data_IF_892858882483
#
_entry.id   IF_892858882483
#
_cell.length_a   1.000
_cell.length_b   1.000
_cell.length_c   1.000
_cell.angle_alpha   90.00
_cell.angle_beta   90.00
_cell.angle_gamma   90.00
#
_symmetry.space_group_name_H-M   'P 1'
#
loop_
_entity.id
_entity.type
_entity.pdbx_description
1 polymer ?
#
# COMPACT_ATOMS: atom_id res chain seq x y z
N UNK A 1 1.09 -27.16 -17.00
CA UNK A 1 2.04 -26.23 -17.84
C UNK A 1 1.63 -25.70 -18.98
N UNK A 2 1.64 -25.94 -20.14
CA UNK A 2 1.27 -25.15 -21.46
C UNK A 2 0.77 -23.10 -21.58
N UNK A 3 -0.11 -23.42 -20.47
CA UNK A 3 -1.16 -22.44 -20.63
C UNK A 3 -0.09 -21.44 -19.40
N UNK A 4 0.53 -21.86 -18.26
CA UNK A 4 1.69 -20.93 -17.95
C UNK A 4 2.82 -20.39 -18.50
N UNK A 5 3.18 -21.60 -19.59
CA UNK A 5 4.23 -21.32 -20.59
C UNK A 5 3.90 -19.94 -21.75
N UNK A 6 2.67 -20.20 -22.47
CA UNK A 6 2.23 -18.80 -22.74
C UNK A 6 1.73 -17.61 -22.32
N UNK A 7 1.73 -17.80 -20.71
CA UNK A 7 1.29 -16.44 -19.74
C UNK A 7 2.60 -15.81 -19.87
N UNK A 8 3.77 -17.00 -19.25
CA UNK A 8 5.16 -16.36 -19.40
C UNK A 8 5.38 -15.67 -20.62
N UNK A 9 5.30 -15.92 -21.37
CA UNK A 9 5.79 -15.58 -22.74
C UNK A 9 4.94 -13.94 -23.08
N UNK A 10 3.71 -14.16 -22.79
CA UNK A 10 2.99 -13.12 -22.79
C UNK A 10 3.29 -11.71 -21.98
N UNK A 11 3.58 -11.98 -20.64
CA UNK A 11 3.96 -11.22 -19.87
C UNK A 11 5.68 -11.05 -19.25
N UNK A 12 6.38 -11.78 -19.93
CA UNK A 12 8.13 -11.39 -20.14
C UNK A 12 8.95 -11.26 -18.73
N UNK A 13 9.79 -10.78 -18.66
CA UNK A 13 10.27 -10.54 -17.38
C UNK A 13 10.62 -11.76 -16.26
N UNK A 14 10.25 -11.51 -15.02
CA UNK A 14 10.38 -12.55 -13.89
C UNK A 14 9.25 -12.46 -13.15
N UNK A 15 8.51 -13.41 -12.81
CA UNK A 15 7.35 -13.78 -11.57
C UNK A 15 7.71 -15.42 -10.83
N UNK A 16 7.08 -15.17 -10.09
CA UNK A 16 6.60 -16.77 -9.62
C UNK A 16 4.95 -17.05 -8.90
N UNK A 17 4.72 -17.78 -9.15
CA UNK A 17 3.30 -18.33 -8.83
C UNK A 17 3.08 -19.62 -7.60
N UNK A 18 2.52 -18.91 -6.17
CA UNK A 18 2.42 -19.99 -4.95
C UNK A 18 0.77 -20.45 -5.04
N UNK A 19 0.75 -21.80 -5.14
CA UNK A 19 -0.28 -22.01 -4.86
C UNK A 19 -0.48 -23.27 -3.68
N UNK A 20 -1.60 -22.98 -2.70
CA UNK A 20 -1.56 -24.09 -1.38
C UNK A 20 -0.63 -23.68 -0.55
N UNK A 21 0.45 -23.04 -0.50
CA UNK A 21 1.38 -22.45 0.40
C UNK A 21 2.49 -22.81 -0.34
N UNK A 22 3.04 -23.43 -1.92
CA UNK A 22 4.15 -24.25 -2.57
C UNK A 22 4.02 -23.02 -3.34
N UNK A 23 5.50 -23.12 -3.86
CA UNK A 23 5.83 -22.35 -5.26
C UNK A 23 5.38 -23.43 -6.53
N UNK A 24 4.76 -23.33 -7.25
CA UNK A 24 4.07 -24.18 -8.49
C UNK A 24 4.90 -23.46 -9.59
N UNK A 25 5.44 -22.57 -9.83
CA UNK A 25 5.85 -22.37 -10.92
C UNK A 25 6.58 -21.00 -10.83
N UNK A 26 7.38 -20.79 -11.58
CA UNK A 26 8.73 -19.72 -11.90
C UNK A 26 9.26 -19.48 -12.66
N UNK A 27 9.41 -18.50 -13.54
CA UNK A 27 10.17 -17.99 -14.24
C UNK A 27 11.22 -16.51 -14.34
N UNK A 28 12.40 -16.33 -14.74
CA UNK A 28 13.57 -15.39 -14.67
C UNK A 28 13.84 -15.77 -13.11
N UNK A 29 14.82 -14.41 -12.91
CA UNK A 29 15.51 -14.92 -12.06
C UNK A 29 14.43 -14.27 -11.00
N UNK A 30 13.92 -14.69 -9.50
CA UNK A 30 13.11 -14.52 -8.95
C UNK A 30 13.44 -13.96 -7.50
N UNK A 31 14.91 -14.52 -7.66
CA UNK A 31 15.62 -13.55 -6.14
C UNK A 31 16.15 -11.71 -6.64
N UNK A 32 16.75 -11.74 -8.02
CA UNK A 32 16.81 -10.18 -7.78
C UNK A 32 15.48 -9.27 -7.46
N UNK A 33 16.06 -8.76 -7.18
CA UNK A 33 15.21 -7.55 -5.85
C UNK A 33 15.14 -6.24 -7.08
N UNK A 34 13.90 -5.66 -7.33
CA UNK A 34 13.68 -4.63 -7.84
C UNK A 34 12.29 -3.37 -7.09
N UNK A 35 12.70 -2.33 -7.75
CA UNK A 35 11.89 -1.11 -7.48
C UNK A 35 10.43 -1.68 -7.64
N UNK A 36 9.50 -2.20 -6.71
CA UNK A 36 8.06 -2.32 -7.00
C UNK A 36 6.79 -1.00 -7.25
N UNK A 37 7.50 -0.15 -7.38
CA UNK A 37 7.14 1.37 -7.32
C UNK A 37 5.92 1.13 -6.46
N UNK A 38 4.69 2.07 -6.97
CA UNK A 38 3.38 1.64 -6.25
C UNK A 38 2.88 0.34 -5.81
N UNK A 39 3.15 -0.65 -5.86
CA UNK A 39 2.64 -2.17 -5.32
C UNK A 39 3.49 -2.28 -4.00
N UNK A 40 4.08 -1.23 -3.89
CA UNK A 40 4.69 -1.29 -2.11
C UNK A 40 3.83 -0.37 -1.27
N UNK A 41 2.69 0.29 -1.37
CA UNK A 41 1.79 0.93 -0.80
C UNK A 41 1.49 0.24 0.19
N UNK A 42 1.22 -1.11 -0.12
CA UNK A 42 0.08 -1.75 0.53
C UNK A 42 1.04 -2.68 2.02
N UNK A 43 2.58 -2.64 1.73
CA UNK A 43 3.43 -2.40 2.77
C UNK A 43 3.62 -1.27 4.12
N UNK A 44 2.91 -0.26 3.26
CA UNK A 44 3.03 0.62 4.11
C UNK A 44 2.09 0.36 5.16
N UNK A 45 0.83 0.60 4.42
CA UNK A 45 0.06 0.19 4.91
C UNK A 45 -0.17 -1.15 6.62
N UNK A 46 0.57 -2.18 6.25
CA UNK A 46 1.05 -3.13 7.21
C UNK A 46 1.63 -2.25 8.37
N UNK A 47 2.40 -1.59 7.94
CA UNK A 47 2.87 -0.98 9.37
C UNK A 47 2.27 -0.14 10.05
N UNK A 48 1.22 0.60 9.27
CA UNK A 48 -0.02 1.53 10.06
C UNK A 48 -0.49 0.32 11.04
N UNK A 49 -1.14 -0.32 10.65
CA UNK A 49 -1.65 -1.79 10.86
C UNK A 49 -0.70 -2.24 12.41
N UNK A 50 0.42 -2.71 12.21
CA UNK A 50 1.14 -2.86 13.19
C UNK A 50 1.82 -1.73 14.26
N UNK A 51 1.78 -1.07 14.21
CA UNK A 51 1.95 0.43 14.65
C UNK A 51 0.80 -0.07 15.59
N UNK A 52 -0.54 0.21 15.33
CA UNK A 52 -2.20 0.52 16.40
C UNK A 52 -2.06 -0.86 16.67
N UNK A 53 -1.17 -2.20 16.53
CA UNK A 53 -1.01 -3.41 17.27
C UNK A 53 0.15 -3.14 18.70
N UNK A 54 0.82 -2.60 18.22
CA UNK A 54 2.13 -2.12 19.02
C UNK A 54 1.50 -0.43 19.86
N UNK A 55 0.55 -0.45 20.12
CA UNK A 55 0.60 0.65 20.98
C UNK A 55 0.94 2.32 20.80
N UNK A 56 1.56 1.92 19.56
CA UNK A 56 2.25 3.42 19.25
C UNK A 56 1.02 4.03 18.42
N UNK A 57 0.53 3.72 18.18
CA UNK A 57 -1.40 4.62 17.43
C UNK A 57 -2.19 3.69 17.94
N UNK A 58 -2.91 5.03 18.97
CA UNK A 58 -4.15 4.32 19.34
C UNK A 58 -5.58 3.84 18.68
N UNK A 59 -5.15 4.72 17.57
CA UNK A 59 -6.70 3.97 16.19
C UNK A 59 -6.41 4.47 14.49
N UNK A 60 -6.96 4.27 14.11
CA UNK A 60 -7.31 4.54 12.84
C UNK A 60 -7.55 6.26 12.48
N UNK A 61 -8.73 6.10 13.17
CA UNK A 61 -9.08 7.63 13.70
C UNK A 61 -8.72 8.66 14.05
N UNK A 62 -7.26 8.22 14.90
CA UNK A 62 -6.57 9.27 15.59
C UNK A 62 -5.84 10.34 14.19
N UNK A 63 -6.18 11.81 14.87
CA UNK A 63 -5.50 12.76 13.77
C UNK A 63 -4.46 12.93 13.70
N UNK A 64 -3.85 12.75 11.99
CA UNK A 64 -2.59 12.98 12.18
C UNK A 64 -1.80 14.04 12.33
N UNK A 65 -2.40 15.16 12.76
CA UNK A 65 -1.62 16.49 13.23
C UNK A 65 -1.08 16.07 14.82
N UNK A 66 -1.40 15.04 15.54
CA UNK A 66 -0.78 14.74 16.69
C UNK A 66 0.55 14.31 16.45
N UNK A 67 0.93 14.11 15.43
CA UNK A 67 1.92 13.35 15.38
C UNK A 67 3.11 14.34 13.95
N UNK A 68 2.08 15.30 13.03
CA UNK A 68 2.65 16.49 12.21
C UNK A 68 2.31 16.93 12.40
N UNK A 69 1.99 17.99 13.65
CA UNK A 69 1.78 19.51 13.72
C UNK A 69 1.27 20.62 12.97
N UNK A 70 2.49 20.71 11.80
CA UNK A 70 2.00 21.64 10.68
C UNK A 70 1.24 21.40 9.90
N UNK A 71 0.15 20.24 10.13
CA UNK A 71 -0.86 20.35 9.66
C UNK A 71 -1.99 21.34 10.23
N UNK A 72 -1.87 21.84 11.45
CA UNK A 72 -2.66 22.67 12.46
C UNK A 72 -2.56 23.92 11.60
N UNK A 73 -1.94 24.47 10.87
CA UNK A 73 -1.22 25.94 10.47
C UNK A 73 -2.23 25.90 9.16
N UNK A 74 -2.35 24.92 7.92
CA UNK A 74 -2.72 24.54 6.57
C UNK A 74 -3.99 25.19 7.05
N UNK A 75 -4.31 25.78 5.51
CA UNK A 75 -5.19 25.89 4.84
C UNK A 75 -6.55 27.26 5.46
N UNK A 76 -6.42 28.27 6.16
CA UNK A 76 -7.22 28.84 7.34
C UNK A 76 -8.18 29.14 6.39
N UNK A 77 -8.25 29.32 5.26
CA UNK A 77 -9.45 29.96 4.19
C UNK A 77 -10.12 29.00 4.10
N UNK A 78 -9.96 27.36 4.60
CA UNK A 78 -10.81 26.55 3.85
C UNK A 78 -11.17 26.01 5.89
N UNK A 79 -10.81 26.80 6.45
CA UNK A 79 -10.98 26.35 8.05
C UNK A 79 -10.99 25.12 8.58
N UNK A 80 -9.04 25.49 8.09
CA UNK A 80 -7.71 24.35 8.93
C UNK A 80 -8.67 22.95 8.47
N UNK A 81 -8.81 23.00 6.92
CA UNK A 81 -9.61 21.56 6.88
C UNK A 81 -8.55 20.29 7.39
N UNK A 82 -7.09 20.23 7.03
CA UNK A 82 -6.01 19.48 7.19
C UNK A 82 -5.92 19.17 8.97
N UNK A 83 -6.20 19.86 9.68
CA UNK A 83 -6.81 19.14 11.08
C UNK A 83 -7.39 18.02 10.87
N UNK A 84 -8.45 17.54 10.41
CA UNK A 84 -9.04 16.31 10.31
C UNK A 84 -8.62 15.16 9.55
N UNK A 85 -7.70 15.38 9.08
CA UNK A 85 -6.86 13.91 8.45
C UNK A 85 -6.54 12.84 9.81
N UNK A 86 -6.87 12.05 9.06
CA UNK A 86 -6.96 10.77 9.72
C UNK A 86 -5.81 9.81 9.46
N UNK A 87 -5.03 8.69 9.75
CA UNK A 87 -4.62 7.78 9.75
C UNK A 87 -5.36 6.58 8.51
N UNK A 88 -6.69 6.90 8.92
CA UNK A 88 -7.64 6.13 8.05
C UNK A 88 -7.93 6.57 6.53
N UNK A 89 -7.60 8.05 6.73
CA UNK A 89 -7.34 9.06 5.19
C UNK A 89 -6.58 8.87 4.32
N UNK A 90 -5.18 8.64 4.98
CA UNK A 90 -3.72 8.95 4.47
C UNK A 90 -3.66 7.09 4.15
N UNK A 91 -3.99 6.41 4.49
CA UNK A 91 -4.30 4.89 4.16
C UNK A 91 -5.01 4.68 3.19
N UNK A 92 -6.05 5.19 2.95
CA UNK A 92 -7.23 5.35 2.07
C UNK A 92 -7.37 5.79 0.29
N UNK A 93 -6.57 7.03 0.68
CA UNK A 93 -5.89 8.08 -0.36
C UNK A 93 -7.47 8.98 -0.52
N UNK A 94 -7.52 9.02 0.74
CA UNK A 94 -9.04 9.72 1.14
C UNK A 94 -8.74 11.37 1.88
N UNK A 95 -7.45 11.66 1.77
CA UNK A 95 -7.13 12.83 2.59
C UNK A 95 -7.09 13.99 2.55
N UNK A 96 -7.60 13.97 1.23
CA UNK A 96 -7.57 15.51 0.40
C UNK A 96 -6.47 16.91 0.54
N UNK A 97 -4.65 15.99 1.34
CA UNK A 97 -3.72 16.63 1.43
C UNK A 97 -3.51 17.13 -0.09
N UNK A 98 -3.53 18.86 -0.09
CA UNK A 98 -3.16 19.31 -1.42
C UNK A 98 -4.36 19.51 -2.22
N UNK A 99 -5.55 19.12 -1.56
CA UNK A 99 -6.62 19.80 -2.67
C UNK A 99 -7.72 20.04 -1.62
N UNK A 100 -8.90 21.08 -2.23
CA UNK A 100 -9.78 21.63 -1.27
C UNK A 100 -10.34 20.69 -0.92
N UNK A 101 -11.03 19.79 -1.02
CA UNK A 101 -12.03 18.53 -0.67
C UNK A 101 -11.53 18.48 0.52
N UNK A 102 -12.56 18.08 1.93
CA UNK A 102 -12.42 17.95 2.91
C UNK A 102 -12.30 16.11 3.11
N UNK A 103 -10.76 16.25 3.98
CA UNK A 103 -10.89 14.70 4.24
C UNK A 103 -12.13 13.59 4.36
N UNK A 104 -11.87 12.65 3.46
CA UNK A 104 -13.02 11.95 3.57
C UNK A 104 -14.12 12.11 2.06
N UNK A 105 -13.94 13.15 1.68
CA UNK A 105 -15.10 13.16 0.89
C UNK A 105 -14.93 12.98 -0.72
N UNK A 106 -13.42 12.89 -1.12
CA UNK A 106 -12.99 12.88 -2.38
C UNK A 106 -11.65 11.60 -2.55
N UNK A 107 -11.76 10.86 -3.44
CA UNK A 107 -10.37 10.16 -3.59
C UNK A 107 -9.06 10.96 -4.48
N UNK A 108 -8.22 10.76 -4.12
CA UNK A 108 -6.89 11.32 -4.95
C UNK A 108 -5.94 10.46 -4.51
N UNK A 109 -5.40 9.76 -5.95
CA UNK A 109 -4.12 9.05 -5.53
C UNK A 109 -2.99 9.99 -5.69
N UNK A 110 -2.23 10.30 -4.46
CA UNK A 110 -1.71 11.26 -4.25
C UNK A 110 0.20 10.78 -3.56
N UNK A 111 0.61 11.24 -4.55
CA UNK A 111 2.40 10.69 -4.17
C UNK A 111 2.94 12.10 -3.19
N UNK A 112 2.26 13.08 -3.02
CA UNK A 112 2.33 13.88 -1.87
C UNK A 112 1.27 13.07 -0.63
N UNK A 113 0.49 12.90 -0.45
CA UNK A 113 -0.53 11.94 0.66
C UNK A 113 0.50 10.75 0.98
N UNK A 114 1.44 10.09 -0.01
CA UNK A 114 1.77 8.90 0.31
C UNK A 114 3.35 9.63 0.84
N UNK A 115 4.14 10.11 0.97
CA UNK A 115 4.89 10.64 1.28
C UNK A 115 4.86 10.91 2.75
N UNK A 116 3.50 12.15 2.75
CA UNK A 116 3.30 12.39 4.66
C UNK A 116 3.27 11.36 4.99
N UNK A 117 2.36 10.45 4.54
CA UNK A 117 2.15 8.93 5.57
C UNK A 117 3.21 8.33 5.67
N UNK A 118 3.98 7.96 4.43
CA UNK A 118 4.97 7.38 4.91
C UNK A 118 6.12 8.39 6.24
N UNK A 119 6.08 9.21 6.18
CA UNK A 119 7.57 10.26 6.94
C UNK A 119 6.71 10.58 8.27
N UNK A 120 5.39 10.72 8.31
CA UNK A 120 4.51 10.66 9.55
C UNK A 120 5.06 9.14 10.22
N UNK A 121 4.58 8.10 9.69
CA UNK A 121 4.62 7.11 10.44
C UNK A 121 5.74 6.19 10.28
N UNK A 122 6.86 6.48 9.86
CA UNK A 122 8.05 5.82 10.20
C UNK A 122 8.87 7.12 11.28
N UNK A 123 8.65 8.22 10.83
CA UNK A 123 9.68 9.01 11.44
C UNK A 123 9.28 9.17 13.23
N UNK A 124 7.87 9.70 12.83
CA UNK A 124 7.18 9.99 14.77
C UNK A 124 7.02 9.26 15.11
N UNK A 125 5.71 8.13 14.81
CA UNK A 125 5.16 7.06 15.57
C UNK A 125 6.51 5.75 15.36
N UNK A 126 7.11 5.29 14.69
CA UNK A 126 8.40 4.48 14.86
C UNK A 126 9.36 4.62 15.56
N UNK A 127 9.15 6.48 15.54
CA UNK A 127 10.79 7.34 16.06
C UNK A 127 11.98 6.82 15.58
N UNK A 128 11.99 6.26 14.27
CA UNK A 128 13.16 6.08 12.95
C UNK A 128 13.88 7.01 12.29
N UNK A 129 14.91 6.50 11.85
CA UNK A 129 15.07 7.72 10.48
C UNK A 129 15.47 6.98 9.57
N UNK A 130 15.34 7.76 8.25
CA UNK A 130 15.44 7.49 7.25
C UNK A 130 16.74 6.29 6.72
N UNK A 131 17.76 6.65 7.48
CA UNK A 131 18.72 5.32 7.35
C UNK A 131 18.85 4.36 7.89
N UNK A 132 17.93 4.26 8.66
CA UNK A 132 17.50 3.36 9.78
C UNK A 132 16.26 2.29 10.24
N UNK A 133 16.15 2.89 8.71
CA UNK A 133 14.07 1.93 8.12
C UNK A 133 14.37 0.27 8.37
N UNK A 134 15.26 -0.08 7.65
CA UNK A 134 15.17 -1.23 7.54
C UNK A 134 15.96 -1.96 8.65
N UNK A 135 16.79 -1.28 9.28
CA UNK A 135 17.11 -1.79 10.47
C UNK A 135 16.33 -2.23 11.64
N UNK A 136 15.54 -0.91 12.06
CA UNK A 136 14.62 -0.61 12.85
C UNK A 136 13.03 -1.17 12.41
N UNK A 137 13.11 -1.37 11.72
CA UNK A 137 11.48 -1.46 11.04
C UNK A 137 11.19 -2.64 10.15
N UNK A 138 11.70 -2.17 8.88
CA UNK A 138 11.60 -3.37 7.33
C UNK A 138 11.72 -4.95 8.56
N UNK A 139 13.26 -5.05 8.94
CA UNK A 139 13.42 -6.17 9.07
C UNK A 139 12.99 -6.78 10.39
N UNK A 140 13.03 -6.28 11.88
CA UNK A 140 12.75 -6.91 12.85
C UNK A 140 11.12 -7.21 12.27
N UNK A 141 10.38 -6.20 12.27
CA UNK A 141 8.77 -6.29 12.09
C UNK A 141 8.00 -6.72 10.65
N UNK A 142 9.34 -6.89 9.39
CA UNK A 142 8.30 -8.05 8.29
C UNK A 142 9.16 -9.13 7.69
N UNK A 143 10.34 -8.70 7.32
CA UNK A 143 11.17 -9.12 5.99
C UNK A 143 12.11 -10.57 6.89
N UNK A 144 12.10 -10.53 8.59
CA UNK A 144 12.95 -11.28 9.39
C UNK A 144 11.98 -12.49 9.80
N UNK A 145 10.55 -12.00 10.09
CA UNK A 145 9.61 -12.85 10.50
C UNK A 145 8.59 -13.38 9.13
N UNK A 146 8.69 -13.22 8.19
CA UNK A 146 8.14 -13.37 6.91
C UNK A 146 8.95 -14.09 6.24
N UNK A 147 10.76 -14.46 7.36
CA UNK A 147 11.61 -14.95 6.24
C UNK A 147 12.07 -14.81 5.15
N UNK A 148 12.09 -13.58 4.89
CA UNK A 148 12.96 -13.50 3.38
C UNK A 148 14.18 -13.59 3.13
N UNK A 149 13.87 -14.21 1.64
CA UNK A 149 15.80 -14.72 1.57
C UNK A 149 16.31 -13.61 0.75
N UNK A 150 15.60 -12.86 -0.09
CA UNK A 150 16.26 -11.14 -0.96
C UNK A 150 16.99 -10.50 0.28
N UNK A 151 16.65 -10.21 1.28
CA UNK A 151 16.86 -9.22 2.28
C UNK A 151 16.36 -7.80 1.37
N UNK A 152 14.36 -7.50 1.05
CA UNK A 152 14.12 -6.27 1.21
C UNK A 152 14.47 -4.97 1.47
N UNK A 153 13.96 -3.96 0.97
CA UNK A 153 15.05 -2.47 1.55
C UNK A 153 14.31 -1.27 0.76
N UNK A 154 14.18 -0.34 1.54
CA UNK A 154 13.36 0.74 1.52
C UNK A 154 14.65 1.81 0.37
N UNK A 155 13.88 2.29 -0.53
CA UNK A 155 14.94 2.69 -1.98
C UNK A 155 14.51 4.05 -1.69
N UNK A 156 15.56 4.99 -2.54
CA UNK A 156 14.76 6.23 -2.33
C UNK A 156 14.40 6.28 -3.63
N UNK A 157 13.25 7.55 -4.23
CA UNK A 157 12.71 7.65 -4.80
C UNK A 157 11.80 8.86 -4.62
N UNK A 158 11.84 10.29 -5.43
CA UNK A 158 11.08 11.42 -5.57
C UNK A 158 12.12 12.03 -4.92
N UNK A 159 11.81 13.30 -4.65
CA UNK A 159 12.17 14.64 -3.71
C UNK A 159 13.19 14.26 -2.64
N UNK A 160 14.34 14.85 -3.00
CA UNK A 160 15.71 14.76 -1.91
C UNK A 160 15.94 14.08 -1.66
N UNK A 161 16.27 12.62 -2.57
CA UNK A 161 16.91 11.37 -2.58
C UNK A 161 16.38 10.40 -0.65
N UNK A 162 15.16 10.19 -0.90
CA UNK A 162 14.53 10.09 0.41
C UNK A 162 13.94 8.76 0.32
N UNK A 163 13.58 7.54 1.09
CA UNK A 163 13.30 6.65 1.14
C UNK A 163 11.61 6.74 0.74
N UNK A 164 11.11 6.17 -0.12
CA UNK A 164 9.84 6.07 -0.27
C UNK A 164 9.28 5.30 -1.43
N UNK A 165 9.93 3.92 -1.57
CA UNK A 165 9.82 2.70 -2.55
C UNK A 165 10.49 1.86 -1.97
N UNK A 166 10.20 0.69 -2.78
CA UNK A 166 10.63 -1.05 -2.04
C UNK A 166 11.24 -1.84 -2.78
N UNK A 167 12.29 -1.82 -2.79
CA UNK A 167 13.01 -2.55 -3.34
C UNK A 167 12.62 -4.83 -3.08
N UNK A 168 12.34 -5.38 -3.52
CA UNK A 168 11.89 -6.44 -3.33
C UNK A 168 11.91 -7.49 -4.62
N UNK A 169 12.40 -8.88 -4.34
CA UNK A 169 12.31 -9.84 -5.14
C UNK A 169 10.72 -10.02 -5.37
N UNK A 170 10.36 -11.35 -6.66
CA UNK A 170 9.04 -11.26 -6.46
C UNK A 170 8.81 -12.63 -5.71
N UNK A 171 9.70 -13.35 -5.38
CA UNK A 171 9.59 -14.46 -4.25
C UNK A 171 9.13 -13.86 -3.05
N UNK A 172 9.78 -12.90 -2.16
CA UNK A 172 9.44 -12.52 -1.29
C UNK A 172 8.56 -11.59 -1.13
N UNK A 173 7.70 -11.15 -2.27
CA UNK A 173 6.73 -10.30 -2.50
C UNK A 173 5.46 -11.35 -2.52
N UNK A 174 5.85 -12.68 -3.25
CA UNK A 174 4.39 -13.39 -3.02
C UNK A 174 4.30 -13.90 -1.67
N UNK A 175 5.60 -13.60 -0.66
CA UNK A 175 5.61 -14.36 1.21
C UNK A 175 4.38 -13.32 1.59
N UNK A 176 4.62 -11.97 0.92
CA UNK A 176 3.67 -11.17 1.88
C UNK A 176 2.20 -11.25 1.25
N UNK A 177 2.41 -11.46 -0.17
CA UNK A 177 1.11 -12.00 -0.66
C UNK A 177 0.50 -12.83 0.16
N UNK A 178 0.98 -14.11 0.75
CA UNK A 178 0.66 -15.14 1.41
C UNK A 178 0.53 -15.01 2.85
N UNK A 179 1.10 -13.97 3.48
CA UNK A 179 0.70 -13.55 4.57
C UNK A 179 -0.79 -13.18 4.87
N UNK A 180 -0.92 -12.28 3.68
CA UNK A 180 -2.50 -11.81 4.07
C UNK A 180 -3.51 -12.54 3.05
N UNK A 181 -3.16 -13.60 2.13
CA UNK A 181 -3.66 -14.85 2.20
C UNK A 181 -4.05 -15.56 3.31
N UNK A 182 -3.18 -15.76 4.43
CA UNK A 182 -3.45 -16.83 5.37
C UNK A 182 -3.93 -15.77 6.75
N UNK A 183 -4.48 -14.53 6.09
CA UNK A 183 -5.10 -13.63 7.44
C UNK A 183 -4.34 -13.21 8.36
N UNK A 184 -2.78 -12.42 7.78
CA UNK A 184 -1.50 -12.37 8.80
C UNK A 184 -0.87 -13.47 9.78
N UNK A 185 -1.06 -14.85 9.32
CA UNK A 185 -0.83 -15.95 10.11
C UNK A 185 0.67 -16.43 9.07
N UNK A 186 1.86 -16.62 9.29
CA UNK A 186 3.03 -16.95 8.56
C UNK A 186 3.67 -17.28 9.53
N UNK A 187 3.33 -19.95 9.14
CA UNK A 187 4.07 -20.87 10.10
C UNK A 187 3.90 -20.63 10.76
N UNK A 188 2.60 -20.76 11.42
CA UNK A 188 2.10 -20.72 13.12
C UNK A 188 2.20 -19.32 13.93
N UNK A 189 2.99 -18.35 13.41
CA UNK A 189 2.92 -17.16 14.00
C UNK A 189 2.16 -16.02 13.11
N UNK A 190 1.34 -15.20 14.32
CA UNK A 190 0.71 -14.48 13.91
C UNK A 190 1.28 -13.01 14.13
N UNK A 191 1.94 -12.59 12.30
CA UNK A 191 2.88 -11.18 12.14
C UNK A 191 2.12 -10.14 12.79
N UNK A 192 0.45 -10.09 11.89
CA UNK A 192 -0.64 -9.46 12.33
C UNK A 192 -1.50 -9.89 12.22
N UNK A 193 -2.51 -9.43 13.23
CA UNK A 193 -3.92 -9.49 13.61
C UNK A 193 -4.84 -10.44 12.50
N UNK A 194 -5.42 -11.25 12.56
CA UNK A 194 -6.36 -11.55 11.37
C UNK A 194 -7.47 -10.53 11.01
N UNK A 195 -8.29 -10.07 11.96
CA UNK A 195 -9.05 -8.50 11.96
C UNK A 195 -8.25 -7.49 11.22
N UNK A 196 -7.30 -7.09 11.21
CA UNK A 196 -6.32 -6.25 10.52
C UNK A 196 -6.39 -6.79 9.13
N UNK A 197 -5.29 -7.90 9.36
CA UNK A 197 -5.13 -8.73 7.75
C UNK A 197 -6.38 -8.25 6.62
N UNK A 198 -7.53 -8.93 7.53
CA UNK A 198 -8.73 -8.98 7.00
C UNK A 198 -9.59 -7.30 6.21
N UNK A 199 -9.30 -6.74 7.41
CA UNK A 199 -9.66 -5.45 7.53
C UNK A 199 -9.19 -4.80 6.11
N UNK A 200 -7.60 -4.68 5.67
CA UNK A 200 -7.17 -4.23 4.61
C UNK A 200 -7.53 -4.78 3.52
N UNK A 201 -8.29 -5.98 3.32
CA UNK A 201 -8.20 -6.33 2.09
C UNK A 201 -10.01 -6.39 1.74
N UNK A 202 -10.68 -6.11 2.68
CA UNK A 202 -11.92 -6.26 2.65
C UNK A 202 -13.27 -5.36 2.68
N UNK A 203 -12.09 -4.15 3.14
CA UNK A 203 -13.31 -2.72 3.87
C UNK A 203 -12.86 -0.99 2.49
N UNK A 204 -13.22 -1.52 1.35
CA UNK A 204 -13.26 -1.06 -0.09
C UNK A 204 -13.88 0.31 0.15
N UNK A 205 -13.15 1.48 0.04
CA UNK A 205 -13.92 2.67 0.01
C UNK A 205 -15.27 2.49 -1.14
N UNK A 206 -16.31 3.16 -0.51
CA UNK A 206 -17.72 3.39 -1.00
C UNK A 206 -17.50 3.99 -2.41
N UNK A 207 -18.12 3.33 -3.15
CA UNK A 207 -17.92 3.65 -4.68
C UNK A 207 -18.76 5.28 -4.95
N UNK A 208 -19.22 5.42 -3.77
CA UNK A 208 -20.12 7.00 -4.30
C UNK A 208 -19.02 7.92 -3.46
N UNK A 209 -17.87 7.78 -3.13
CA UNK A 209 -17.11 8.70 -3.20
C UNK A 209 -16.27 9.42 -4.42
N UNK A 210 -16.67 10.28 -4.57
CA UNK A 210 -16.00 10.82 -6.27
C UNK A 210 -14.65 11.07 -6.13
N UNK A 211 -14.15 10.72 -7.57
CA UNK A 211 -12.27 11.34 -7.80
C UNK A 211 -13.14 12.90 -7.31
N UNK A 212 -11.59 13.08 -7.04
CA UNK A 212 -11.11 14.27 -6.60
C UNK A 212 -11.24 15.96 -8.14
N UNK A 213 -12.05 16.67 -7.75
CA UNK A 213 -12.00 17.60 -8.68
C UNK A 213 -10.30 18.27 -9.28
N UNK A 214 -9.28 17.87 -8.27
CA UNK A 214 -8.01 18.67 -8.10
C UNK A 214 -7.53 20.09 -8.73
N UNK A 215 -8.20 20.52 -7.64
CA UNK A 215 -8.25 21.84 -7.09
C UNK A 215 -7.41 21.87 -6.04
N UNK A 216 -6.22 22.73 -6.37
CA UNK A 216 -4.91 22.66 -5.60
C UNK A 216 -5.00 23.90 -4.20
N UNK A 217 -4.73 22.75 -3.10
CA UNK A 217 -4.83 23.50 -1.75
C UNK A 217 -3.20 23.52 -1.45
N UNK A 218 -2.80 24.47 -0.11
CA UNK A 218 -1.31 24.43 0.54
C UNK A 218 -1.55 22.93 0.78
N UNK A 219 -0.17 22.53 1.02
CA UNK A 219 0.48 21.74 1.69
C UNK A 219 1.57 22.31 2.78
N UNK A 220 2.58 21.10 3.23
CA UNK A 220 3.16 21.77 4.42
C UNK A 220 4.74 22.32 3.52
N UNK A 221 5.00 23.26 3.78
CA UNK A 221 6.05 24.19 2.94
C UNK A 221 7.18 22.96 2.99
N UNK A 222 8.07 22.74 1.83
CA UNK A 222 8.83 21.86 1.61
C UNK A 222 8.41 20.06 1.55
N UNK A 223 7.05 20.11 1.58
CA UNK A 223 6.69 18.68 1.53
C UNK A 223 6.95 17.92 0.10
N UNK A 224 7.62 16.86 0.51
CA UNK A 224 8.22 15.73 -0.84
C UNK A 224 7.24 15.23 -1.61
N UNK A 225 7.42 14.81 -2.95
CA UNK A 225 6.30 13.96 -3.61
C UNK A 225 6.93 12.45 -2.83
N UNK A 226 6.65 11.68 -2.95
CA UNK A 226 6.77 10.00 -3.33
C UNK A 226 7.04 9.22 -4.52
N UNK A 227 6.88 10.28 -5.38
CA UNK A 227 6.68 9.74 -7.14
C UNK A 227 6.48 10.84 -7.66
N UNK A 228 5.26 10.57 -8.21
CA UNK A 228 4.54 11.45 -9.29
C UNK A 228 3.56 12.29 -8.95
N UNK A 229 2.58 13.00 -8.82
CA UNK A 229 1.75 13.74 -8.74
C UNK A 229 0.48 13.37 -7.79
N UNK A 230 -0.45 14.09 -7.96
CA UNK A 230 -1.97 14.02 -7.59
C UNK A 230 -3.23 13.75 -8.71
N UNK A 231 -4.25 12.92 -8.04
CA UNK A 231 -5.04 12.78 -8.99
C UNK A 231 -4.83 11.74 -9.88
N UNK A 232 -3.79 10.45 -9.73
CA UNK A 232 -3.54 10.33 -11.27
C UNK A 232 -4.66 8.95 -10.98
N UNK A 233 -5.44 8.54 -10.94
CA UNK A 233 -6.04 7.74 -11.08
C UNK A 233 -7.70 7.87 -10.15
N UNK A 234 -8.71 7.34 -9.93
CA UNK A 234 -9.82 6.92 -9.37
C UNK A 234 -10.08 5.36 -8.82
N UNK A 235 -10.19 4.91 -7.75
CA UNK A 235 -10.89 4.03 -6.89
C UNK A 235 -11.52 3.25 -7.58
N UNK A 236 -12.70 3.37 -8.64
CA UNK A 236 -13.15 2.53 -8.92
C UNK A 236 -14.01 1.36 -7.57
N UNK A 237 -14.67 2.04 -7.10
CA UNK A 237 -14.96 1.15 -5.59
C UNK A 237 -13.86 0.21 -5.39
N UNK A 238 -12.83 0.41 -5.19
CA UNK A 238 -12.04 -0.90 -5.42
C UNK A 238 -10.52 -0.65 -5.04
N UNK A 239 -10.21 0.27 -3.67
CA UNK A 239 -9.66 1.23 -3.16
C UNK A 239 -9.68 0.56 -1.61
N UNK A 240 -8.63 -0.10 -1.11
CA UNK A 240 -8.77 -0.89 0.47
C UNK A 240 -7.23 -0.32 0.87
N UNK A 241 -7.02 0.33 2.24
CA UNK A 241 -5.63 0.68 2.93
C UNK A 241 -4.34 0.13 1.90
N UNK A 242 -4.73 0.92 0.66
CA UNK A 242 -3.61 1.29 -0.62
C UNK A 242 -3.14 -0.18 -0.95
N UNK A 243 -4.47 -1.47 -1.02
CA UNK A 243 -5.09 -2.53 -1.83
C UNK A 243 -5.46 -2.39 -2.67
N UNK A 244 -5.66 -2.65 -4.20
CA UNK A 244 -6.74 -3.04 -4.98
C UNK A 244 -7.97 -3.83 -4.98
N UNK A 245 -8.56 -3.87 -4.98
CA UNK A 245 -9.24 -5.04 -4.89
C UNK A 245 -10.51 -5.19 -5.76
N UNK A 246 -10.98 -6.77 -6.14
CA UNK A 246 -11.89 -7.00 -7.36
C UNK A 246 -13.26 -6.81 -6.69
N UNK A 247 -13.77 -5.38 -6.57
CA UNK A 247 -14.95 -4.92 -6.84
C UNK A 247 -15.90 -4.21 -7.81
N UNK A 248 -16.89 -3.58 -7.60
CA UNK A 248 -17.92 -3.05 -8.37
C UNK A 248 -17.85 -1.49 -8.70
N UNK A 249 -17.33 -0.88 -9.83
CA UNK A 249 -17.23 0.89 -9.93
C UNK A 249 -18.97 1.02 -9.86
N UNK A 250 -19.16 2.51 -9.87
CA UNK A 250 -20.21 3.19 -9.94
C UNK A 250 -21.46 2.67 -11.19
N UNK A 251 -20.86 1.79 -12.15
CA UNK A 251 -21.59 1.59 -13.42
C UNK A 251 -22.18 0.13 -13.20
N UNK A 252 -21.32 -0.65 -11.52
CA UNK A 252 -22.06 -1.72 -11.54
C UNK A 252 -21.07 -2.81 -11.91
N UNK A 253 -19.58 -2.02 -12.79
CA UNK A 253 -18.60 -3.36 -13.75
C UNK A 253 -17.27 -3.37 -12.74
N UNK A 254 -17.28 -4.77 -12.55
CA UNK A 254 -15.99 -5.72 -11.78
C UNK A 254 -14.81 -5.00 -12.47
N UNK A 255 -13.65 -4.79 -11.34
CA UNK A 255 -12.66 -3.89 -11.84
C UNK A 255 -11.62 -5.23 -12.62
N UNK A 256 -11.67 -6.44 -12.10
CA UNK A 256 -11.26 -7.43 -12.98
C UNK A 256 -12.34 -8.50 -13.71
N UNK A 257 -13.05 -8.73 -14.45
CA UNK A 257 -14.40 -9.49 -14.47
C UNK A 257 -14.43 -11.01 -14.46
N UNK A 258 -13.02 -11.13 -15.04
CA UNK A 258 -12.27 -12.39 -15.70
C UNK A 258 -11.83 -13.28 -14.39
N UNK A 259 -11.30 -12.08 -12.82
CA UNK A 259 -10.77 -13.17 -12.06
C UNK A 259 -11.97 -13.29 -10.85
N UNK A 260 -11.67 -13.87 -9.72
CA UNK A 260 -12.82 -14.33 -8.72
C UNK A 260 -12.96 -13.02 -8.03
N UNK A 261 -14.13 -12.91 -7.53
CA UNK A 261 -14.51 -11.71 -7.04
C UNK A 261 -13.86 -10.96 -5.54
N UNK A 262 -12.77 -11.83 -5.03
CA UNK A 262 -12.16 -11.95 -3.55
C UNK A 262 -11.20 -11.72 -4.31
N UNK A 263 -10.50 -11.61 -5.13
CA UNK A 263 -9.25 -11.24 -5.80
C UNK A 263 -8.93 -10.01 -5.01
N UNK A 264 -7.39 -9.68 -4.96
CA UNK A 264 -6.93 -8.38 -4.41
C UNK A 264 -5.26 -8.57 -4.84
N UNK A 265 -4.96 -6.93 -4.88
CA UNK A 265 -3.65 -7.02 -5.35
C UNK A 265 -2.71 -6.02 -5.26
N UNK A 266 -1.39 -5.46 -5.45
CA UNK A 266 -0.76 -4.36 -5.27
C UNK A 266 -0.13 -4.24 -6.52
N UNK A 267 -0.64 -2.64 -7.66
CA UNK A 267 0.10 -2.49 -8.35
C UNK A 267 1.07 -1.26 -8.68
N UNK A 268 2.38 -1.38 -9.75
CA UNK A 268 3.13 -0.25 -9.75
C UNK A 268 3.11 -0.06 -10.79
N UNK A 269 3.52 1.22 -11.19
CA UNK A 269 3.08 1.54 -12.79
C UNK A 269 2.15 1.30 -13.96
N UNK A 270 1.08 1.32 -13.54
CA UNK A 270 -0.35 0.83 -14.38
C UNK A 270 0.10 -0.55 -14.33
N UNK A 271 0.58 -1.63 -13.75
CA UNK A 271 0.27 -3.10 -13.91
C UNK A 271 1.82 -3.63 -13.90
N UNK A 272 2.57 -3.26 -14.71
CA UNK A 272 3.95 -4.44 -14.97
C UNK A 272 5.31 -4.54 -13.63
N UNK A 273 4.43 -4.30 -12.68
CA UNK A 273 4.72 -4.60 -10.93
C UNK A 273 3.68 -4.75 -10.08
N UNK A 274 3.84 -6.28 -9.99
CA UNK A 274 2.37 -6.52 -9.69
C UNK A 274 2.31 -8.11 -8.64
N UNK A 275 1.24 -7.70 -7.55
CA UNK A 275 1.72 -9.00 -6.63
C UNK A 275 -0.29 -9.07 -6.58
N UNK A 276 -1.05 -10.47 -6.80
CA UNK A 276 -1.86 -10.57 -6.59
C UNK A 276 -2.14 -11.67 -5.94
N UNK A 277 -3.47 -12.06 -5.08
CA UNK A 277 -3.92 -12.77 -4.18
C UNK A 277 -5.14 -13.07 -4.72
N UNK A 278 -5.28 -14.55 -4.72
CA UNK A 278 -6.56 -14.80 -5.31
C UNK A 278 -6.70 -16.19 -4.11
N UNK A 279 -7.77 -15.88 -3.40
CA UNK A 279 -8.15 -16.40 -1.82
C UNK A 279 -8.68 -17.91 -2.24
N UNK A 280 -9.65 -17.92 -2.96
CA UNK A 280 -10.44 -18.65 -3.49
C UNK A 280 -9.93 -19.58 -4.45
N UNK A 281 -8.99 -19.67 -5.18
CA UNK A 281 -7.81 -20.57 -5.58
C UNK A 281 -6.41 -21.23 -4.85
N UNK A 282 -6.68 -20.45 -3.56
CA UNK A 282 -5.35 -20.55 -2.72
C UNK A 282 -4.19 -19.89 -3.46
N UNK A 283 -4.14 -19.04 -3.75
CA UNK A 283 -2.82 -18.74 -5.13
C UNK A 283 -2.28 -17.42 -4.86
N UNK A 284 -1.72 -16.88 -4.69
CA UNK A 284 -0.47 -16.09 -5.03
C UNK A 284 0.41 -15.35 -6.42
N UNK A 285 0.71 -14.51 -7.13
CA UNK A 285 1.50 -14.47 -8.10
C UNK A 285 1.82 -13.05 -8.02
N UNK A 286 3.33 -13.10 -8.12
CA UNK A 286 3.66 -11.82 -8.64
C UNK A 286 5.13 -11.97 -9.67
#
# INVERSE_FOLDING_TARGET
AAKLDAFREFVGGRGCVVRHGCLVYSWGDVSQRADVASACKPVLAHFLLKAIEQGKIASLDDELRRFEPRLDDLNTELGHKDRKITWRHVANQVSCYGVRELPGTAFDYNDFNYALFFDTLFLTAYGSTYAALDEQVLRPLLAGPLQCEDTPTWMAFGTGNRPGRLAISVRDFCRFGLLYLRQGNWNGQQLISASNAVRAVSSPLPNSIPRTAGQAAAMIPGQRSGGGGKNQCDHLGSYSFMWWLNRVDRDGKRHWPDAPSNTYGAFGHGGPRVMVVMPSLDLVMA
#
